data_IF_779330051517
#
_entry.id   IF_779330051517
#
_cell.length_a   1.000
_cell.length_b   1.000
_cell.length_c   1.000
_cell.angle_alpha   90.00
_cell.angle_beta   90.00
_cell.angle_gamma   90.00
#
_symmetry.space_group_name_H-M   'P 1'
#
loop_
_entity.id
_entity.type
_entity.pdbx_description
1 polymer ?
#
# COMPACT_ATOMS: atom_id res chain seq x y z
N UNK A 1 7.57 2.04 15.68
CA UNK A 1 6.19 1.65 15.07
C UNK A 1 6.42 1.97 13.89
N UNK A 2 6.85 0.17 13.08
CA UNK A 2 7.33 -0.01 11.52
C UNK A 2 5.34 0.60 11.20
N UNK A 3 4.94 1.78 10.52
CA UNK A 3 3.63 1.51 9.75
C UNK A 3 3.89 1.32 8.43
N UNK A 4 3.29 0.78 7.85
CA UNK A 4 3.37 0.77 6.42
C UNK A 4 2.05 2.31 6.08
N UNK A 5 2.18 2.15 4.56
CA UNK A 5 1.06 2.78 4.25
C UNK A 5 0.15 2.10 3.15
N UNK A 6 -0.91 2.29 3.02
CA UNK A 6 -2.10 1.32 1.82
C UNK A 6 -2.34 2.78 0.79
N UNK A 7 -1.52 2.98 0.29
CA UNK A 7 -2.08 4.04 -0.71
C UNK A 7 -3.60 3.71 -1.73
N UNK A 8 -4.13 4.18 -2.13
CA UNK A 8 -5.49 4.16 -3.30
C UNK A 8 -5.40 4.63 -4.03
N UNK A 9 -4.93 4.87 -5.19
CA UNK A 9 -5.45 5.54 -6.50
C UNK A 9 -6.76 5.81 -6.91
N UNK A 10 -7.16 7.08 -7.51
CA UNK A 10 -8.52 7.36 -8.22
C UNK A 10 -9.34 6.49 -8.64
N UNK A 11 -8.08 5.27 -9.85
CA UNK A 11 -8.26 4.42 -10.55
C UNK A 11 -8.95 3.27 -9.87
N UNK A 12 -8.57 3.22 -8.51
CA UNK A 12 -8.60 1.81 -7.35
C UNK A 12 -7.60 0.77 -7.63
N UNK A 13 -6.50 1.62 -8.18
CA UNK A 13 -5.02 0.33 -7.59
C UNK A 13 -4.55 0.89 -6.39
N UNK A 14 -4.28 -0.42 -5.76
CA UNK A 14 -3.77 -0.57 -3.98
C UNK A 14 -2.31 -0.16 -4.00
N UNK A 15 -1.54 0.17 -3.34
CA UNK A 15 -0.42 -0.51 -3.33
C UNK A 15 0.46 0.11 -1.78
N UNK A 16 1.14 -1.18 -1.37
CA UNK A 16 1.89 -0.61 0.26
C UNK A 16 3.15 -0.20 0.04
N UNK A 17 3.05 1.01 0.57
CA UNK A 17 4.54 1.42 0.87
C UNK A 17 5.27 1.26 1.98
N UNK A 18 6.48 1.15 2.51
CA UNK A 18 6.85 0.82 3.17
C UNK A 18 7.13 2.08 4.36
N UNK A 19 6.75 2.99 4.34
CA UNK A 19 6.43 4.49 5.39
C UNK A 19 5.37 4.27 5.92
N UNK A 20 5.39 4.70 6.88
CA UNK A 20 4.31 5.83 7.52
C UNK A 20 3.20 6.80 7.15
N UNK A 21 2.36 6.78 7.18
CA UNK A 21 1.39 7.77 6.29
C UNK A 21 1.73 9.14 6.58
N UNK A 22 2.35 9.48 7.97
CA UNK A 22 2.69 10.54 8.44
C UNK A 22 4.04 11.45 7.52
N UNK A 23 4.94 10.52 7.45
CA UNK A 23 5.76 10.31 7.21
C UNK A 23 5.90 10.61 5.38
N UNK A 24 5.08 9.76 4.49
CA UNK A 24 4.63 9.67 3.27
C UNK A 24 4.80 10.99 2.92
N UNK A 25 3.34 11.48 3.49
CA UNK A 25 2.74 13.01 3.19
C UNK A 25 3.51 13.89 3.48
N UNK A 26 4.67 13.79 4.30
CA UNK A 26 5.28 14.96 5.15
C UNK A 26 6.96 15.17 4.12
N UNK A 27 7.13 13.83 3.34
CA UNK A 27 8.48 14.15 3.41
C UNK A 27 8.54 13.46 1.90
N UNK A 28 7.66 12.84 0.95
CA UNK A 28 7.16 11.95 -0.15
C UNK A 28 6.73 12.67 -1.02
N UNK A 29 5.37 12.94 -0.41
CA UNK A 29 4.69 13.66 -1.36
C UNK A 29 4.30 15.18 -1.17
N UNK A 30 4.78 15.74 -0.39
CA UNK A 30 4.74 17.30 -0.24
C UNK A 30 6.11 18.33 -0.66
N UNK A 31 6.43 19.22 -1.07
CA UNK A 31 7.07 19.86 -1.45
C UNK A 31 7.65 20.95 -0.34
N UNK A 32 8.17 21.74 0.03
CA UNK A 32 8.95 22.25 1.74
C UNK A 32 7.72 23.49 1.51
N UNK A 33 7.30 23.51 1.13
CA UNK A 33 6.05 24.56 1.25
C UNK A 33 4.56 23.77 1.78
N UNK A 34 4.68 22.87 2.14
CA UNK A 34 3.81 21.49 2.55
C UNK A 34 2.74 21.19 1.16
N UNK A 35 2.84 22.15 -0.01
CA UNK A 35 1.99 21.39 -1.31
C UNK A 35 2.46 20.30 -1.99
N UNK A 36 1.55 19.38 -2.48
CA UNK A 36 1.25 18.00 -2.97
C UNK A 36 2.08 17.92 -4.20
N UNK A 37 2.86 17.66 -4.48
CA UNK A 37 3.55 17.42 -5.65
C UNK A 37 2.30 16.94 -6.71
N UNK A 38 2.64 17.75 -8.33
CA UNK A 38 2.31 17.61 -9.75
C UNK A 38 2.60 16.67 -10.70
N UNK A 39 3.53 16.28 -10.16
CA UNK A 39 4.96 15.55 -11.15
C UNK A 39 4.64 14.00 -10.41
N UNK A 40 5.21 13.11 -11.44
CA UNK A 40 4.96 11.52 -10.99
C UNK A 40 7.07 11.74 -9.93
N UNK A 41 6.52 10.92 -9.08
CA UNK A 41 7.69 10.63 -8.24
C UNK A 41 8.07 9.36 -8.14
N UNK A 42 8.75 9.20 -7.53
CA UNK A 42 9.56 7.32 -7.18
C UNK A 42 9.00 7.21 -5.70
N UNK A 43 8.65 6.17 -5.47
CA UNK A 43 8.01 5.93 -4.36
C UNK A 43 8.28 4.29 -4.02
N UNK A 44 8.53 3.83 -3.04
CA UNK A 44 9.06 2.76 -2.86
C UNK A 44 7.95 2.01 -2.30
N UNK A 45 7.56 0.61 -3.07
CA UNK A 45 6.30 -0.34 -2.79
C UNK A 45 6.81 -1.69 -2.16
N UNK A 46 5.86 -2.23 -1.93
CA UNK A 46 6.21 -3.53 -1.32
C UNK A 46 5.50 -4.80 -2.94
N UNK A 47 6.12 -5.17 -2.96
CA UNK A 47 5.61 -6.53 -3.85
C UNK A 47 5.14 -7.34 -2.83
N UNK A 48 3.77 -7.56 -3.47
CA UNK A 48 2.78 -8.26 -2.45
C UNK A 48 3.09 -9.98 -2.27
N UNK A 49 3.54 -10.32 -3.86
CA UNK A 49 3.81 -11.99 -3.93
C UNK A 49 4.84 -12.08 -3.09
N UNK A 50 5.82 -11.57 -3.66
CA UNK A 50 7.27 -11.77 -3.27
C UNK A 50 7.55 -11.16 -2.01
N UNK A 51 7.19 -10.07 -1.35
CA UNK A 51 7.35 -9.45 -0.43
C UNK A 51 8.53 -8.28 -0.55
N UNK A 52 9.27 -7.75 -1.80
CA UNK A 52 10.57 -7.33 -2.04
C UNK A 52 9.95 -5.92 -2.06
N UNK A 53 10.65 -5.44 -1.83
CA UNK A 53 10.93 -3.69 -1.83
C UNK A 53 11.36 -3.39 -3.28
N UNK A 54 10.32 -2.62 -4.39
CA UNK A 54 10.40 -2.18 -5.58
C UNK A 54 10.39 -0.78 -5.26
N UNK A 55 9.96 -0.31 -6.52
CA UNK A 55 10.04 1.12 -6.98
C UNK A 55 8.73 1.07 -7.93
N UNK A 56 8.32 2.49 -7.65
CA UNK A 56 6.99 2.90 -9.17
C UNK A 56 6.69 4.47 -8.73
N UNK A 57 6.58 5.24 -9.76
CA UNK A 57 5.91 6.22 -10.34
C UNK A 57 4.66 6.41 -10.09
N UNK A 58 5.02 7.40 -8.81
CA UNK A 58 3.24 7.86 -8.42
C UNK A 58 2.72 9.21 -8.77
N UNK A 59 2.17 9.80 -9.09
CA UNK A 59 1.73 10.96 -8.97
C UNK A 59 0.67 10.60 -7.62
N UNK A 60 1.48 11.93 -6.90
CA UNK A 60 0.18 12.19 -5.47
C UNK A 60 -1.00 13.02 -5.61
N UNK A 61 -1.50 13.40 -6.92
CA UNK A 61 -2.57 13.99 -7.20
C UNK A 61 -4.01 12.84 -7.65
N UNK A 62 -3.56 12.13 -8.15
CA UNK A 62 -4.30 10.91 -8.30
C UNK A 62 -4.46 9.80 -7.32
N UNK A 63 -3.92 10.44 -5.84
CA UNK A 63 -4.29 9.59 -4.52
C UNK A 63 -5.79 9.79 -4.31
N UNK A 64 -6.32 8.98 -3.87
CA UNK A 64 -7.79 9.09 -3.39
C UNK A 64 -7.35 9.32 -1.58
N UNK A 65 -6.82 7.79 -1.15
CA UNK A 65 -6.75 7.75 0.25
C UNK A 65 -5.48 7.10 0.84
N UNK A 66 -4.51 7.51 1.60
CA UNK A 66 -3.81 7.06 2.14
C UNK A 66 -4.61 6.87 3.92
N UNK A 67 -4.00 5.19 4.15
CA UNK A 67 -4.58 4.49 5.30
C UNK A 67 -3.24 3.81 6.58
N UNK A 68 -3.28 3.47 7.16
CA UNK A 68 -2.49 3.64 8.02
C UNK A 68 -2.37 1.92 8.00
N UNK A 69 -1.26 1.16 7.49
CA UNK A 69 -1.36 -0.35 7.48
C UNK A 69 -0.34 -1.16 7.92
N UNK A 70 -1.15 -2.65 8.35
CA UNK A 70 -0.10 -3.43 9.11
C UNK A 70 0.14 -4.44 8.79
N UNK A 71 1.06 -5.02 8.17
CA UNK A 71 1.16 -6.24 7.73
C UNK A 71 1.95 -7.30 8.34
N UNK A 72 0.96 -7.94 9.06
CA UNK A 72 1.33 -9.53 10.21
C UNK A 72 2.00 -10.29 8.71
N UNK A 73 3.01 -10.23 8.38
CA UNK A 73 4.10 -11.51 7.57
C UNK A 73 4.08 -12.96 8.44
N UNK A 74 3.26 -13.54 8.26
CA UNK A 74 3.42 -14.76 8.77
C UNK A 74 4.83 -15.51 8.21
N UNK A 75 5.68 -15.64 9.19
CA UNK A 75 7.48 -15.32 8.51
C UNK A 75 7.57 -16.83 8.10
N UNK A 76 6.77 -17.68 8.08
CA UNK A 76 7.02 -19.31 7.70
C UNK A 76 5.69 -19.78 7.31
N UNK A 77 5.20 -19.62 6.81
CA UNK A 77 3.80 -20.52 6.30
C UNK A 77 4.40 -21.29 5.16
N UNK A 78 4.52 -22.49 4.82
CA UNK A 78 4.84 -23.10 3.24
C UNK A 78 3.45 -22.78 2.65
N UNK A 79 4.44 -22.62 0.93
CA UNK A 79 2.86 -22.80 0.30
C UNK A 79 1.94 -23.62 0.58
N UNK A 80 2.32 -24.89 0.82
CA UNK A 80 1.26 -25.86 0.88
C UNK A 80 -0.08 -25.46 1.55
N UNK A 81 0.45 -24.10 2.49
CA UNK A 81 -0.71 -23.94 3.97
C UNK A 81 -1.12 -22.74 3.54
N UNK A 82 -1.07 -22.33 2.30
CA UNK A 82 -1.34 -20.70 1.72
C UNK A 82 -2.60 -21.18 0.84
N UNK A 83 -3.45 -21.09 2.64
CA UNK A 83 -4.95 -20.99 1.65
C UNK A 83 -5.72 -19.54 1.02
N UNK A 84 -5.59 -19.63 -0.44
CA UNK A 84 -5.99 -18.38 -1.36
C UNK A 84 -7.48 -18.03 -0.27
N UNK A 85 -7.49 -16.95 0.55
CA UNK A 85 -8.28 -16.35 0.97
C UNK A 85 -9.08 -15.62 -0.42
N UNK A 86 -9.51 -16.38 -1.30
CA UNK A 86 -10.78 -16.09 -2.52
C UNK A 86 -12.19 -15.53 -1.42
N UNK A 87 -12.07 -14.75 -1.36
CA UNK A 87 -13.39 -14.09 -0.50
C UNK A 87 -14.80 -14.66 -1.35
N UNK A 88 -14.81 -15.71 -1.61
CA UNK A 88 -16.16 -16.77 -2.40
C UNK A 88 -17.21 -17.00 -1.26
N UNK A 89 -16.28 -17.48 0.18
CA UNK A 89 -16.85 -17.80 0.80
C UNK A 89 -17.86 -17.14 1.78
N UNK A 90 -17.77 -15.98 1.77
CA UNK A 90 -18.54 -14.54 2.07
C UNK A 90 -19.52 -14.45 1.25
N UNK A 91 -19.77 -14.83 0.03
CA UNK A 91 -20.89 -14.38 -0.91
C UNK A 91 -22.23 -16.01 -0.42
N UNK A 92 -22.50 -16.85 0.46
CA UNK A 92 -23.20 -17.43 0.64
C UNK A 92 -23.20 -17.63 1.78
N UNK A 93 -23.88 -16.38 2.77
CA UNK A 93 -24.28 -16.17 3.92
C UNK A 93 -25.12 -14.83 3.82
N UNK A 94 -25.92 -15.17 2.83
CA UNK A 94 -27.46 -14.37 3.23
C UNK A 94 -28.48 -15.09 3.47
N UNK A 95 -29.29 -14.88 4.24
CA UNK A 95 -30.02 -15.72 4.66
C UNK A 95 -31.44 -15.84 3.16
#
# INVERSE_FOLDING_TARGET
MSGYSKVILSNGNEYIVPIHPSILIEKELTNKNGEIYNKFILVPKIDIETGSKVQFNLNPRHIATIEEFSIRRQKNVPSVFRVETNNERLKRKQP
#
